data_IF_971464514816
#
_entry.id   IF_971464514816
#
_cell.length_a   1.000
_cell.length_b   1.000
_cell.length_c   1.000
_cell.angle_alpha   90.00
_cell.angle_beta   90.00
_cell.angle_gamma   90.00
#
_symmetry.space_group_name_H-M   'P 1'
#
loop_
_entity.id
_entity.type
_entity.pdbx_description
1 polymer ?
#
# COMPACT_ATOMS: atom_id res chain seq x y z
N UNK A 1 -18.99 -18.73 5.23
CA UNK A 1 -17.89 -18.88 6.85
C UNK A 1 -16.64 -18.73 5.79
N UNK A 2 -15.89 -19.40 5.28
CA UNK A 2 -14.62 -19.42 4.19
C UNK A 2 -14.09 -18.10 3.88
N UNK A 3 -15.58 -17.33 2.87
CA UNK A 3 -14.27 -16.23 2.15
C UNK A 3 -15.15 -14.82 3.35
N UNK A 4 -15.61 -15.14 4.16
CA UNK A 4 -15.43 -13.90 5.46
C UNK A 4 -14.64 -14.00 6.09
N UNK A 5 -13.92 -15.02 6.06
CA UNK A 5 -12.38 -15.27 6.69
C UNK A 5 -11.22 -14.65 5.52
N UNK A 6 -11.55 -14.84 4.54
CA UNK A 6 -10.36 -14.80 3.38
C UNK A 6 -10.53 -13.14 3.32
N UNK A 7 -11.63 -12.27 2.96
CA UNK A 7 -11.68 -11.27 3.30
C UNK A 7 -11.05 -10.53 4.20
N UNK A 8 -11.13 -11.12 5.80
CA UNK A 8 -10.78 -10.09 6.68
C UNK A 8 -9.36 -10.49 6.43
N UNK A 9 -8.97 -11.90 6.20
CA UNK A 9 -7.42 -12.27 6.16
C UNK A 9 -6.42 -10.90 4.69
N UNK A 10 -7.63 -10.69 3.90
CA UNK A 10 -7.13 -9.77 2.88
C UNK A 10 -6.90 -8.27 3.14
N UNK A 11 -7.94 -7.78 4.19
CA UNK A 11 -7.91 -6.53 4.88
C UNK A 11 -6.47 -6.56 5.54
N UNK A 12 -6.79 -7.58 6.42
CA UNK A 12 -5.35 -8.09 7.75
C UNK A 12 -3.80 -7.55 6.67
N UNK A 13 -4.04 -7.97 5.94
CA UNK A 13 -2.45 -8.36 5.06
C UNK A 13 -2.47 -6.63 4.23
N UNK A 14 -3.76 -6.02 3.66
CA UNK A 14 -3.39 -4.64 3.28
C UNK A 14 -2.40 -3.80 4.27
N UNK A 15 -3.57 -3.62 5.56
CA UNK A 15 -3.04 -3.02 6.48
C UNK A 15 -1.48 -3.42 7.37
N UNK A 16 -1.33 -4.49 7.02
CA UNK A 16 -0.15 -4.71 7.28
C UNK A 16 0.83 -3.76 6.18
N UNK A 17 0.55 -4.69 5.06
CA UNK A 17 1.75 -3.92 3.86
C UNK A 17 1.69 -2.29 4.23
N UNK A 18 0.19 -1.89 4.19
CA UNK A 18 0.34 -0.24 4.03
C UNK A 18 1.38 0.09 5.56
N UNK A 19 1.03 -0.51 6.69
CA UNK A 19 1.64 -0.05 8.36
C UNK A 19 3.03 -0.40 8.18
N UNK A 20 3.86 -1.81 7.28
CA UNK A 20 5.43 -1.81 6.95
C UNK A 20 5.51 -0.76 6.18
N UNK A 21 5.52 -0.49 5.44
CA UNK A 21 5.63 0.56 4.23
C UNK A 21 5.96 2.07 4.55
N UNK A 22 5.00 2.37 5.63
CA UNK A 22 4.76 3.79 6.79
C UNK A 22 5.67 3.67 7.88
N UNK A 23 5.95 2.41 8.14
CA UNK A 23 6.45 2.80 9.43
C UNK A 23 7.59 1.53 9.68
N UNK A 24 8.09 0.83 8.31
CA UNK A 24 9.05 -0.20 8.45
C UNK A 24 10.72 0.24 8.01
N UNK A 25 10.59 1.66 7.94
CA UNK A 25 12.33 2.16 8.01
C UNK A 25 12.93 2.98 9.27
N UNK A 26 11.88 2.51 9.94
CA UNK A 26 12.24 3.00 11.79
C UNK A 26 13.22 1.65 12.09
N UNK A 27 12.66 0.77 11.62
CA UNK A 27 13.93 -0.98 12.48
C UNK A 27 14.94 -0.78 11.30
N UNK A 28 16.16 -1.08 12.10
CA UNK A 28 17.40 -1.42 10.84
C UNK A 28 17.19 -2.58 10.10
N UNK A 29 16.83 -3.57 11.21
CA UNK A 29 17.03 -4.60 10.91
C UNK A 29 16.08 -5.21 9.62
N UNK A 30 14.68 -4.56 9.41
CA UNK A 30 13.89 -4.36 8.52
C UNK A 30 13.80 -3.11 7.16
N UNK A 31 15.05 -3.00 7.12
CA UNK A 31 15.04 -1.15 6.11
C UNK A 31 15.34 -1.97 4.59
N UNK A 32 16.04 -3.84 4.49
CA UNK A 32 16.47 -3.96 3.78
C UNK A 32 14.82 -4.56 2.79
N UNK A 33 13.86 -5.41 3.76
CA UNK A 33 12.96 -5.95 3.72
C UNK A 33 12.03 -4.81 3.36
N UNK A 34 11.84 -3.90 3.74
CA UNK A 34 11.04 -2.86 3.65
C UNK A 34 11.28 -2.11 2.12
N UNK A 35 12.99 -1.78 2.06
CA UNK A 35 12.56 -1.64 0.17
C UNK A 35 12.32 -2.07 -0.40
N UNK A 36 12.67 -3.64 -0.83
CA UNK A 36 12.33 -4.32 -1.13
C UNK A 36 10.12 -4.61 -1.66
N UNK A 37 9.93 -3.80 -0.73
CA UNK A 37 8.39 -4.06 -0.50
C UNK A 37 8.05 -2.79 -0.79
N UNK A 38 8.51 -2.00 -0.69
CA UNK A 38 8.68 -0.55 -1.41
C UNK A 38 8.55 -0.32 -2.97
N UNK A 39 9.71 -1.34 -3.47
CA UNK A 39 9.96 -1.92 -4.78
C UNK A 39 8.75 -2.62 -5.23
N UNK A 40 8.55 -3.71 -4.39
CA UNK A 40 7.42 -4.59 -5.28
C UNK A 40 6.05 -3.44 -5.35
N UNK A 41 6.10 -2.42 -4.23
CA UNK A 41 4.65 -1.56 -4.33
C UNK A 41 4.28 -1.16 -5.71
N UNK A 42 5.87 -0.71 -5.73
CA UNK A 42 6.13 0.01 -6.80
C UNK A 42 5.72 0.05 -8.17
N UNK A 43 6.72 -1.39 -8.49
CA UNK A 43 6.54 -2.13 -9.77
C UNK A 43 4.92 -2.59 -9.65
N UNK A 44 4.50 -2.95 -9.24
CA UNK A 44 2.68 -3.04 -8.97
C UNK A 44 2.16 -1.48 -9.32
N UNK A 45 2.30 -0.74 -9.31
CA UNK A 45 1.44 0.49 -9.41
C UNK A 45 2.05 1.37 -10.53
N UNK A 46 3.28 1.07 -10.91
CA UNK A 46 3.80 1.36 -12.54
C UNK A 46 3.48 -0.04 -13.43
N UNK A 47 3.76 -0.75 -13.39
CA UNK A 47 3.49 -1.95 -14.24
C UNK A 47 2.22 -2.46 -14.37
N UNK A 48 1.23 -2.64 -13.50
CA UNK A 48 0.02 -2.73 -13.19
C UNK A 48 -1.32 -1.67 -13.43
N UNK A 49 -0.20 -0.26 -12.41
CA UNK A 49 -0.86 1.18 -12.62
C UNK A 49 -1.09 1.84 -14.30
N UNK A 50 -0.57 1.14 -15.18
CA UNK A 50 -0.71 1.37 -16.39
C UNK A 50 -1.45 1.38 -17.29
N UNK A 51 -2.46 0.04 -16.73
CA UNK A 51 -3.69 -0.50 -17.59
C UNK A 51 -5.05 -0.56 -16.70
N UNK A 52 -4.73 -0.51 -15.15
CA UNK A 52 -5.64 -0.26 -14.09
C UNK A 52 -5.97 0.76 -13.30
N UNK A 53 -4.91 1.76 -13.20
CA UNK A 53 -5.07 3.14 -12.29
C UNK A 53 -3.94 3.28 -11.83
N UNK A 54 -3.40 4.58 -11.31
CA UNK A 54 -2.35 4.66 -10.34
C UNK A 54 -3.13 4.76 -8.66
N UNK A 55 -2.07 3.53 -8.14
CA UNK A 55 -2.23 3.35 -6.98
C UNK A 55 -3.12 1.12 -6.87
N UNK A 56 -2.97 0.43 -8.08
CA UNK A 56 -3.40 -0.98 -8.05
C UNK A 56 -2.38 -1.60 -7.39
N UNK A 57 -3.40 -2.69 -6.60
CA UNK A 57 -2.66 -3.62 -6.06
C UNK A 57 -3.72 -5.06 -6.64
N UNK A 58 -2.89 -6.23 -6.91
CA UNK A 58 -3.63 -7.30 -7.10
C UNK A 58 -4.29 -7.53 -6.17
N UNK A 59 -3.68 -7.37 -4.76
CA UNK A 59 -4.53 -8.02 -3.39
C UNK A 59 -5.59 -7.65 -3.11
N UNK A 60 -6.52 -6.02 -3.97
CA UNK A 60 -7.20 -5.49 -3.78
C UNK A 60 -8.36 -6.11 -4.80
N UNK A 61 -7.76 -6.46 -5.85
CA UNK A 61 -8.29 -7.24 -6.90
C UNK A 61 -8.92 -8.78 -6.28
N UNK A 62 -8.58 -9.58 -5.67
CA UNK A 62 -8.35 -11.03 -4.88
C UNK A 62 -9.65 -10.72 -3.88
N UNK A 63 -9.36 -9.07 -3.30
CA UNK A 63 -9.91 -8.86 -2.64
C UNK A 63 -11.86 -8.83 -2.78
N UNK A 64 -11.81 -8.09 -3.55
CA UNK A 64 -12.63 -7.30 -4.70
C UNK A 64 -13.78 -9.20 -5.34
N UNK A 65 -13.03 -9.87 -5.58
CA UNK A 65 -13.31 -10.91 -6.53
C UNK A 65 -13.78 -11.77 -4.83
N UNK A 66 -13.45 -12.25 -3.59
CA UNK A 66 -13.99 -12.60 -2.69
C UNK A 66 -15.28 -11.63 -2.17
N UNK A 67 -15.55 -10.30 -2.12
CA UNK A 67 -16.50 -9.34 -1.76
C UNK A 67 -17.39 -9.64 -2.65
N UNK A 68 -17.48 -9.28 -3.75
CA UNK A 68 -18.46 -9.24 -5.02
C UNK A 68 -19.13 -11.26 -4.77
N UNK A 69 -18.44 -11.84 -4.40
CA UNK A 69 -19.30 -13.24 -3.60
C UNK A 69 -19.68 -13.11 -2.88
N UNK A 70 -19.08 -12.49 -1.79
CA UNK A 70 -20.22 -12.17 -0.60
C UNK A 70 -21.50 -11.00 -1.17
N UNK A 71 -21.83 -10.93 -2.28
CA UNK A 71 -22.95 -9.94 -2.02
C UNK A 71 -22.48 -8.04 -2.46
N UNK A 72 -21.53 -8.46 -2.29
CA UNK A 72 -20.77 -6.83 -2.41
C UNK A 72 -21.01 -6.08 -3.84
N UNK A 73 -21.43 -5.26 -4.23
CA UNK A 73 -21.74 -4.50 -5.60
C UNK A 73 -21.06 -2.98 -5.47
N UNK A 74 -20.51 -2.44 -6.36
CA UNK A 74 -20.41 -0.77 -6.35
C UNK A 74 -18.65 -1.05 -5.71
N UNK A 75 -18.04 -1.96 -5.77
CA UNK A 75 -16.73 -2.05 -5.17
C UNK A 75 -15.36 -0.31 -5.69
N UNK A 76 -15.17 0.20 -5.11
CA UNK A 76 -14.06 0.83 -5.63
C UNK A 76 -12.71 0.72 -6.08
N UNK A 77 -11.95 1.05 -6.93
CA UNK A 77 -10.96 0.44 -7.70
C UNK A 77 -9.60 0.65 -6.36
N UNK A 78 -9.73 1.92 -5.36
CA UNK A 78 -9.17 1.66 -4.44
C UNK A 78 -9.57 1.05 -2.78
N UNK A 79 -8.50 0.19 -2.66
CA UNK A 79 -9.22 -0.28 -1.07
C UNK A 79 -8.74 0.96 -0.39
N UNK A 80 -8.18 1.93 -0.33
CA UNK A 80 -7.88 3.05 1.00
C UNK A 80 -9.54 3.88 0.89
N UNK A 81 -9.83 4.06 -0.76
CA UNK A 81 -11.00 4.54 -1.01
C UNK A 81 -12.45 3.89 -0.63
N UNK A 82 -12.77 2.46 -0.44
CA UNK A 82 -13.12 2.12 0.33
C UNK A 82 -13.66 1.43 1.68
N UNK A 83 -11.81 1.61 2.48
CA UNK A 83 -12.23 1.99 4.00
C UNK A 83 -12.30 3.22 4.26
N UNK A 84 -11.92 4.01 3.73
CA UNK A 84 -11.90 5.75 3.91
C UNK A 84 -13.61 5.99 4.09
N UNK A 85 -14.36 5.62 3.24
CA UNK A 85 -15.59 5.66 2.60
C UNK A 85 -16.55 5.12 4.16
N UNK A 86 -16.30 3.71 3.80
CA UNK A 86 -17.18 2.63 5.06
C UNK A 86 -16.48 3.30 6.39
N UNK A 87 -15.16 3.77 6.96
CA UNK A 87 -15.62 4.09 8.40
C UNK A 87 -15.56 5.92 8.23
N UNK A 88 -15.84 6.23 7.58
CA UNK A 88 -16.55 7.71 7.83
C UNK A 88 -17.66 8.29 7.16
N UNK A 89 -18.35 6.97 6.60
CA UNK A 89 -19.85 6.98 5.84
C UNK A 89 -20.28 8.37 4.71
N UNK A 90 -18.61 8.90 4.22
CA UNK A 90 -18.24 10.11 2.93
C UNK A 90 -17.97 8.74 2.04
N UNK A 91 -18.53 9.66 1.01
CA UNK A 91 -18.03 9.47 -0.77
C UNK A 91 -16.95 10.32 -0.50
N UNK A 92 -15.58 9.81 -1.03
CA UNK A 92 -14.52 10.54 -0.64
C UNK A 92 -14.04 10.49 -2.69
N UNK A 93 -13.86 11.69 -3.33
CA UNK A 93 -13.65 11.68 -4.81
C UNK A 93 -12.24 10.33 -5.00
N UNK A 94 -12.45 9.26 -5.70
CA UNK A 94 -11.29 8.45 -6.28
C UNK A 94 -9.81 9.29 -6.27
N UNK A 95 -9.80 10.20 -7.25
CA UNK A 95 -8.79 10.83 -7.59
C UNK A 95 -8.30 11.55 -6.78
N UNK A 96 -8.78 11.81 -5.35
CA UNK A 96 -8.51 12.45 -3.99
C UNK A 96 -7.32 11.47 -3.49
N UNK A 97 -8.15 10.14 -3.11
CA UNK A 97 -7.48 9.23 -2.01
C UNK A 97 -6.14 8.59 -3.29
N UNK A 98 -6.71 8.35 -4.30
CA UNK A 98 -5.63 8.12 -5.04
C UNK A 98 -4.16 8.59 -5.24
N UNK A 99 -4.28 10.14 -5.47
CA UNK A 99 -3.14 11.17 -4.86
C UNK A 99 -2.66 11.59 -3.87
N UNK A 100 -3.68 11.60 -2.68
CA UNK A 100 -3.04 11.55 -1.26
C UNK A 100 -2.03 9.71 -1.11
N UNK A 101 -2.91 8.79 -1.94
CA UNK A 101 -1.83 7.42 -1.23
C UNK A 101 -0.91 8.15 -2.02
N UNK A 102 -0.19 8.36 -3.46
CA UNK A 102 0.48 8.25 -4.41
C UNK A 102 1.75 9.36 -3.76
N UNK A 103 1.13 10.35 -3.26
CA UNK A 103 1.94 11.06 -2.49
C UNK A 103 2.67 10.69 -1.41
N UNK A 104 1.72 10.22 -0.33
CA UNK A 104 2.23 9.47 0.91
C UNK A 104 3.71 7.82 0.42
N UNK A 105 2.93 7.52 -0.53
CA UNK A 105 4.10 6.53 -1.14
C UNK A 105 4.97 7.17 -1.52
N UNK A 106 5.43 7.94 -2.42
CA UNK A 106 6.51 8.93 -2.99
C UNK A 106 7.57 8.98 -1.83
N UNK A 107 7.15 9.81 -0.64
CA UNK A 107 7.49 10.10 0.42
C UNK A 107 7.88 8.78 1.51
N UNK A 108 7.32 7.78 1.10
CA UNK A 108 7.98 6.57 2.16
C UNK A 108 9.28 6.30 0.98
N UNK A 109 9.09 5.97 -0.02
CA UNK A 109 9.91 5.45 -1.13
C UNK A 109 11.16 6.30 -1.10
N UNK A 110 11.10 7.62 -0.93
CA UNK A 110 12.43 8.80 -0.51
C UNK A 110 12.72 8.70 0.68
N UNK A 111 12.23 8.38 1.62
CA UNK A 111 12.38 8.04 3.16
C UNK A 111 13.19 6.36 2.93
N UNK A 112 12.84 5.54 2.31
CA UNK A 112 13.58 4.24 2.11
C UNK A 112 15.01 4.43 1.40
N UNK A 113 14.96 4.84 0.29
CA UNK A 113 16.25 5.51 -0.49
C UNK A 113 17.31 5.96 0.69
N UNK A 114 17.39 7.03 1.36
CA UNK A 114 17.77 8.25 2.16
C UNK A 114 18.44 7.43 3.50
N UNK A 115 17.53 6.64 4.07
CA UNK A 115 17.80 5.47 5.58
C UNK A 115 18.59 4.28 5.04
N UNK A 116 18.57 4.15 3.38
CA UNK A 116 19.16 2.51 3.00
C UNK A 116 20.83 3.02 2.30
N UNK A 117 20.66 4.01 1.45
CA UNK A 117 22.07 4.34 1.18
C UNK A 117 22.64 5.64 1.44
N UNK A 118 21.99 6.69 1.95
CA UNK A 118 22.01 7.98 2.60
C UNK A 118 22.88 7.79 3.57
N UNK A 119 21.96 8.19 4.69
CA UNK A 119 22.23 7.32 6.13
C UNK A 119 24.02 6.61 6.31
N UNK A 120 23.63 5.42 6.22
CA UNK A 120 24.65 4.59 6.15
C UNK A 120 26.19 5.27 5.92
N UNK A 121 26.14 6.10 4.94
CA UNK A 121 27.42 6.48 4.22
C UNK A 121 28.11 7.89 5.04
N UNK A 122 27.01 8.42 5.73
CA UNK A 122 27.32 9.60 6.49
C UNK A 122 28.00 8.99 8.59
N UNK A 123 27.45 7.70 8.43
CA UNK A 123 28.29 7.36 9.39
C UNK A 123 29.73 7.01 8.83
N UNK A 124 30.27 6.88 7.71
CA UNK A 124 31.22 6.13 7.34
C UNK A 124 32.61 7.41 6.80
N UNK A 125 32.03 8.47 7.03
CA UNK A 125 33.22 9.24 7.20
C UNK A 125 34.07 9.53 8.88
N UNK A 126 35.27 9.00 8.60
CA UNK A 126 36.22 9.12 9.70
C UNK A 126 36.51 10.38 8.90
N UNK A 127 36.80 11.38 10.02
CA UNK A 127 37.44 12.36 10.12
C UNK A 127 38.93 11.73 10.12
#
# INVERSE_FOLDING_TARGET
MLLKLLDLFFTGLHLAIIGFNLFGWLWPRFRKLHFLLVLATAASWLLLGLWFGLGYCPITDWQWQVKTKLGERNLPNSFIKYYADYLTGRDFSPALVDTWTAILFGIAALLSVYFNFIHPKLKRTPV
#
